data_IF_791349646638
#
_entry.id   IF_791349646638
#
_cell.length_a   1.000
_cell.length_b   1.000
_cell.length_c   1.000
_cell.angle_alpha   90.00
_cell.angle_beta   90.00
_cell.angle_gamma   90.00
#
_symmetry.space_group_name_H-M   'P 1'
#
loop_
_entity.id
_entity.type
_entity.pdbx_description
1 polymer ?
#
# COMPACT_ATOMS: atom_id res chain seq x y z
N UNK A 1 -26.40 2.02 -16.87
CA UNK A 1 -25.79 3.25 -16.18
C UNK A 1 -26.62 3.03 -14.86
N UNK A 2 -26.25 2.83 -14.06
CA UNK A 2 -26.41 3.15 -12.76
C UNK A 2 -25.77 4.03 -11.99
N UNK A 3 -25.58 5.61 -12.19
CA UNK A 3 -25.24 6.81 -11.55
C UNK A 3 -24.92 6.17 -10.14
N UNK A 4 -23.52 5.87 -9.37
CA UNK A 4 -23.75 5.42 -7.92
C UNK A 4 -23.22 6.55 -7.42
N UNK A 5 -23.85 6.95 -6.89
CA UNK A 5 -23.31 8.61 -5.70
C UNK A 5 -22.81 7.60 -4.40
N UNK A 6 -21.34 8.03 -4.11
CA UNK A 6 -21.15 7.88 -2.83
C UNK A 6 -21.42 8.75 -1.92
N UNK A 7 -22.02 8.35 -0.90
CA UNK A 7 -22.69 9.62 0.29
C UNK A 7 -21.97 9.27 1.89
N UNK A 8 -21.04 9.47 1.65
CA UNK A 8 -19.90 9.80 3.36
C UNK A 8 -20.30 10.83 3.20
N UNK A 9 -20.87 10.76 5.17
CA UNK A 9 -20.76 11.66 6.03
C UNK A 9 -20.28 11.53 7.30
N UNK A 10 -18.68 12.09 6.78
CA UNK A 10 -17.98 12.48 7.95
C UNK A 10 -18.40 13.23 8.92
N UNK A 11 -18.32 13.15 10.21
CA UNK A 11 -18.38 14.59 11.31
C UNK A 11 -16.73 14.06 12.04
N UNK A 12 -16.33 15.63 11.79
CA UNK A 12 -15.08 15.81 12.75
C UNK A 12 -14.30 14.78 12.73
N UNK A 13 -13.29 13.67 11.39
CA UNK A 13 -12.57 12.97 11.60
C UNK A 13 -11.11 13.92 11.17
N UNK A 14 -9.85 13.26 12.00
CA UNK A 14 -8.47 13.74 12.01
C UNK A 14 -8.80 12.68 11.13
N UNK A 15 -7.59 13.59 9.80
CA UNK A 15 -7.46 12.78 8.90
C UNK A 15 -7.65 12.28 7.41
N UNK A 16 -9.42 12.96 7.41
CA UNK A 16 -10.52 12.17 6.74
C UNK A 16 -10.02 12.47 5.08
N UNK A 17 -9.01 12.69 4.88
CA UNK A 17 -8.34 12.45 3.25
C UNK A 17 -7.99 11.25 3.32
N UNK A 18 -7.29 10.36 4.16
CA UNK A 18 -6.84 9.24 4.11
C UNK A 18 -7.51 8.07 4.37
N UNK A 19 -8.64 8.17 5.16
CA UNK A 19 -9.94 7.71 5.33
C UNK A 19 -11.00 7.64 3.77
N UNK A 20 -10.75 8.97 3.64
CA UNK A 20 -11.67 8.44 2.14
C UNK A 20 -10.93 7.94 0.64
N UNK A 21 -9.91 8.16 1.03
CA UNK A 21 -9.58 7.12 0.05
C UNK A 21 -9.17 5.72 -0.03
N UNK A 22 -9.55 5.23 1.46
CA UNK A 22 -9.58 4.39 2.28
C UNK A 22 -11.12 3.70 1.51
N UNK A 23 -11.89 4.45 1.61
CA UNK A 23 -13.58 4.32 1.16
C UNK A 23 -13.69 4.64 0.06
N UNK A 24 -13.15 5.02 -0.66
CA UNK A 24 -13.05 5.10 -2.07
C UNK A 24 -12.78 3.93 -2.85
N UNK A 25 -11.44 3.29 -2.27
CA UNK A 25 -11.17 1.76 -2.47
C UNK A 25 -12.24 0.81 -2.30
N UNK A 26 -13.21 1.09 -1.08
CA UNK A 26 -14.20 0.27 -0.65
C UNK A 26 -15.13 -0.04 -1.96
N UNK A 27 -15.67 -1.34 -2.49
CA UNK A 27 -16.64 -1.79 -3.31
C UNK A 27 -17.49 -1.00 -4.15
N UNK A 28 -17.91 -0.92 -5.15
CA UNK A 28 -19.36 0.34 -5.15
C UNK A 28 -20.44 -0.48 -4.75
N UNK A 29 -20.97 -0.19 -3.90
CA UNK A 29 -22.56 -0.31 -3.55
C UNK A 29 -22.62 -0.78 -2.46
N UNK A 30 -21.52 0.13 -1.14
CA UNK A 30 -22.16 -0.30 0.10
C UNK A 30 -21.55 1.47 0.69
N UNK A 31 -22.96 1.57 1.24
CA UNK A 31 -23.01 2.58 1.91
C UNK A 31 -22.39 3.02 3.53
N UNK A 32 -21.09 2.73 3.25
CA UNK A 32 -20.37 2.55 4.91
C UNK A 32 -20.37 4.13 5.45
N UNK A 33 -21.27 4.11 6.86
CA UNK A 33 -20.95 5.35 7.73
C UNK A 33 -20.25 5.11 8.86
N UNK A 34 -18.69 6.46 9.12
CA UNK A 34 -18.40 6.37 10.42
C UNK A 34 -18.46 7.67 11.06
N UNK A 35 -18.96 6.79 12.42
CA UNK A 35 -19.07 8.01 13.73
C UNK A 35 -18.32 8.01 14.25
N UNK A 36 -17.88 8.95 15.04
CA UNK A 36 -17.77 9.06 16.77
C UNK A 36 -18.72 8.97 17.56
N UNK A 37 -18.73 8.04 18.47
CA UNK A 37 -19.59 7.77 19.33
C UNK A 37 -19.60 8.63 20.98
N UNK A 38 -20.64 9.93 20.62
CA UNK A 38 -20.60 11.15 21.29
C UNK A 38 -18.92 11.49 21.40
N UNK A 39 -18.98 12.24 22.97
CA UNK A 39 -17.96 12.97 22.93
C UNK A 39 -16.53 12.04 23.28
N UNK A 40 -16.32 10.61 23.22
CA UNK A 40 -15.64 9.90 23.45
C UNK A 40 -14.64 9.36 22.10
N UNK A 41 -13.25 9.22 22.68
CA UNK A 41 -12.16 8.87 21.30
C UNK A 41 -12.56 7.63 20.57
N UNK A 42 -14.03 7.34 20.91
CA UNK A 42 -13.95 5.80 20.04
C UNK A 42 -14.73 5.88 19.00
N UNK A 43 -14.61 5.17 17.83
CA UNK A 43 -15.11 5.15 16.66
C UNK A 43 -16.18 4.13 16.40
N UNK A 44 -16.61 3.95 15.55
CA UNK A 44 -17.58 2.80 14.84
C UNK A 44 -17.42 3.13 13.26
N UNK A 45 -17.20 2.17 12.65
CA UNK A 45 -18.37 2.07 11.04
C UNK A 45 -19.54 1.37 11.06
N UNK A 46 -20.57 1.74 10.41
CA UNK A 46 -21.47 1.01 10.03
C UNK A 46 -22.05 0.60 8.36
N UNK A 47 -22.19 -0.43 8.06
CA UNK A 47 -23.14 -0.67 6.82
C UNK A 47 -24.71 -1.12 6.69
N UNK A 48 -25.43 0.19 6.15
CA UNK A 48 -27.04 0.31 5.88
C UNK A 48 -27.32 0.72 7.68
N UNK A 49 -26.77 0.82 8.21
CA UNK A 49 -26.97 1.08 9.83
C UNK A 49 -27.03 -0.08 10.72
N UNK A 50 -26.84 -1.17 10.21
CA UNK A 50 -25.82 -1.88 10.97
C UNK A 50 -24.89 -2.51 11.23
N UNK A 51 -24.02 -2.52 12.89
CA UNK A 51 -22.50 -2.36 13.01
C UNK A 51 -21.52 -3.32 12.25
N UNK A 52 -20.57 -2.82 11.44
CA UNK A 52 -19.89 -3.22 10.87
C UNK A 52 -18.31 -3.34 11.24
N UNK A 53 -17.89 -2.68 12.32
CA UNK A 53 -16.93 -2.10 13.07
C UNK A 53 -17.22 -1.92 14.51
N UNK A 54 -17.12 -2.56 15.55
CA UNK A 54 -17.99 -2.26 16.69
C UNK A 54 -16.49 -0.84 17.39
N UNK A 55 -16.89 -0.12 18.47
CA UNK A 55 -16.42 0.93 19.44
C UNK A 55 -14.88 0.42 19.37
N UNK A 56 -13.65 1.57 18.80
CA UNK A 56 -13.00 1.16 18.38
C UNK A 56 -11.74 2.64 18.24
N UNK A 57 -10.57 2.61 18.63
CA UNK A 57 -9.90 3.99 18.67
C UNK A 57 -9.82 3.98 16.88
N UNK A 58 -9.70 5.74 16.99
CA UNK A 58 -9.50 6.02 14.86
C UNK A 58 -8.40 5.44 14.38
N UNK A 59 -7.38 5.18 15.11
CA UNK A 59 -6.36 4.57 14.72
C UNK A 59 -6.19 2.51 13.58
N UNK A 60 -6.95 2.40 14.96
CA UNK A 60 -7.65 0.49 15.07
C UNK A 60 -8.63 1.11 14.17
N UNK A 61 -9.66 1.49 14.08
CA UNK A 61 -10.53 1.75 12.79
C UNK A 61 -10.40 1.96 11.56
N UNK A 62 -9.30 2.05 11.24
CA UNK A 62 -8.42 2.34 9.35
C UNK A 62 -7.88 0.91 9.35
N UNK A 63 -7.55 0.11 10.64
CA UNK A 63 -6.72 -0.89 10.08
C UNK A 63 -8.06 -2.30 9.87
N UNK A 64 -8.94 -1.66 11.03
CA UNK A 64 -9.67 -2.92 10.51
C UNK A 64 -11.23 -2.89 9.43
N UNK A 65 -11.07 -1.58 9.10
CA UNK A 65 -11.67 -1.33 7.53
C UNK A 65 -10.86 -1.56 6.48
N UNK A 66 -9.56 -1.54 6.59
CA UNK A 66 -8.32 -2.07 5.32
C UNK A 66 -8.61 -3.40 5.57
N UNK A 67 -8.54 -4.28 6.64
CA UNK A 67 -8.64 -5.84 6.48
C UNK A 67 -9.98 -6.07 6.38
N UNK A 68 -11.15 -5.23 6.76
CA UNK A 68 -12.75 -5.79 5.55
C UNK A 68 -12.59 -5.71 4.77
N UNK A 69 -11.86 -4.79 3.99
CA UNK A 69 -11.76 -4.60 2.56
C UNK A 69 -10.81 -5.43 1.90
N UNK A 70 -9.88 -5.99 2.80
CA UNK A 70 -8.72 -6.97 2.02
C UNK A 70 -9.18 -7.96 1.35
N UNK A 71 -9.33 -8.65 0.36
CA UNK A 71 -8.75 -8.73 -1.16
C UNK A 71 -7.89 -7.46 -1.05
N UNK A 72 -6.85 -7.40 -0.39
CA UNK A 72 -5.51 -6.66 -0.65
C UNK A 72 -4.86 -8.52 -0.33
N UNK A 73 -4.65 -9.40 -1.48
CA UNK A 73 -3.67 -10.29 -1.45
C UNK A 73 -2.60 -9.66 -1.18
N UNK A 74 -1.46 -10.36 -0.74
CA UNK A 74 -0.58 -9.79 -0.05
C UNK A 74 0.38 -9.58 -1.24
N UNK A 75 1.05 -8.47 -1.48
CA UNK A 75 1.89 -7.95 -2.96
C UNK A 75 2.30 -9.27 -2.73
N UNK A 76 2.25 -9.85 -4.22
CA UNK A 76 2.89 -11.04 -5.06
C UNK A 76 4.37 -10.61 -5.24
N UNK A 77 5.09 -11.87 -5.02
CA UNK A 77 6.39 -11.38 -5.44
C UNK A 77 6.41 -10.93 -7.14
N UNK A 78 7.43 -10.02 -7.32
CA UNK A 78 7.58 -9.37 -8.90
C UNK A 78 8.08 -7.65 -8.28
N UNK A 79 7.97 -6.87 -9.40
CA UNK A 79 8.95 -5.48 -9.44
C UNK A 79 7.44 -4.57 -9.26
N UNK A 80 7.78 -3.25 -9.00
CA UNK A 80 6.80 -2.37 -8.50
C UNK A 80 7.61 -1.03 -8.65
N UNK A 81 6.61 -0.29 -8.78
CA UNK A 81 7.11 1.29 -9.10
C UNK A 81 6.97 2.14 -7.77
N UNK A 82 6.22 1.49 -6.42
CA UNK A 82 5.97 2.10 -5.53
C UNK A 82 6.14 0.83 -4.17
N UNK A 83 6.64 1.50 -2.98
CA UNK A 83 6.58 0.59 -1.93
C UNK A 83 5.62 -0.09 -1.52
N UNK A 84 4.10 0.18 -1.47
CA UNK A 84 3.09 -0.10 -1.03
C UNK A 84 2.78 -1.33 -1.83
N UNK A 85 3.70 -1.88 -3.46
CA UNK A 85 3.68 -2.79 -4.00
C UNK A 85 2.14 -2.84 -4.96
N UNK A 86 1.87 -1.07 -4.95
CA UNK A 86 0.29 -0.99 -5.73
C UNK A 86 0.18 -0.84 -7.31
N UNK A 87 1.84 -0.48 -7.69
CA UNK A 87 2.11 -0.70 -9.45
C UNK A 87 2.91 -1.29 -9.41
N UNK A 88 2.70 -2.27 -10.34
CA UNK A 88 3.60 -3.43 -10.55
C UNK A 88 4.20 -3.31 -12.46
N UNK A 89 5.34 -3.51 -12.43
CA UNK A 89 6.50 -2.96 -13.77
C UNK A 89 6.45 -4.45 -14.11
N UNK A 90 5.55 -4.25 -15.54
CA UNK A 90 5.19 -5.23 -16.35
C UNK A 90 6.10 -5.97 -17.63
N UNK A 91 7.10 -6.72 -17.67
CA UNK A 91 7.16 -7.03 -19.12
C UNK A 91 8.49 -6.28 -19.92
N UNK A 92 8.62 -5.59 -21.18
CA UNK A 92 8.81 -5.19 -21.84
C UNK A 92 9.58 -3.43 -21.24
N UNK A 93 8.98 -3.11 -20.06
CA UNK A 93 9.65 -1.55 -19.50
C UNK A 93 11.35 -1.60 -18.97
N UNK A 94 11.49 -0.57 -19.58
CA UNK A 94 12.88 -0.48 -18.83
C UNK A 94 12.87 0.05 -17.29
N UNK A 95 13.82 0.09 -16.40
CA UNK A 95 13.58 0.03 -15.14
C UNK A 95 13.51 1.66 -14.93
N UNK A 96 12.87 2.21 -13.88
CA UNK A 96 12.94 3.32 -13.30
C UNK A 96 13.88 4.10 -12.67
N UNK A 97 14.53 5.06 -12.44
CA UNK A 97 15.21 5.01 -11.14
C UNK A 97 15.03 4.78 -10.18
N UNK A 98 13.99 4.44 -9.46
CA UNK A 98 13.62 3.78 -8.33
C UNK A 98 12.59 3.09 -8.58
N UNK A 99 12.37 1.54 -8.47
CA UNK A 99 11.79 0.96 -8.17
C UNK A 99 12.00 -0.28 -7.06
N UNK A 100 10.93 -0.85 -6.95
CA UNK A 100 10.95 -1.92 -5.65
C UNK A 100 10.85 -3.46 -5.92
N UNK A 101 11.26 -4.37 -5.68
CA UNK A 101 11.54 -5.77 -5.70
C UNK A 101 11.47 -6.59 -4.31
N UNK A 102 10.02 -7.50 -4.90
CA UNK A 102 9.66 -8.29 -3.92
C UNK A 102 10.14 -9.64 -4.03
N UNK A 103 10.65 -10.57 -3.29
CA UNK A 103 11.06 -11.84 -3.16
C UNK A 103 10.94 -12.48 -2.15
N UNK A 104 10.61 -13.69 -1.68
CA UNK A 104 11.25 -14.64 -0.56
C UNK A 104 10.26 -13.92 0.89
N UNK A 105 9.47 -12.73 0.46
CA UNK A 105 8.83 -11.90 1.87
C UNK A 105 9.81 -10.73 2.20
N UNK A 106 11.25 -10.50 1.74
CA UNK A 106 11.65 -9.75 1.71
C UNK A 106 11.26 -8.08 0.65
N UNK A 107 11.10 -6.60 1.14
CA UNK A 107 11.33 -6.08 -0.28
C UNK A 107 12.51 -5.02 -0.35
N UNK A 108 13.06 -5.50 -1.37
CA UNK A 108 14.41 -4.04 -1.98
C UNK A 108 13.36 -3.15 -2.89
N UNK A 109 14.37 -2.17 -2.43
CA UNK A 109 13.95 -0.59 -3.23
C UNK A 109 15.34 -0.51 -4.01
N UNK A 110 15.72 -0.01 -5.35
CA UNK A 110 16.78 0.01 -6.23
C UNK A 110 16.86 1.76 -6.48
N UNK A 111 17.91 2.33 -6.21
CA UNK A 111 18.04 3.86 -6.47
C UNK A 111 19.05 4.01 -7.03
N UNK A 112 18.86 4.22 -8.54
CA UNK A 112 19.89 4.96 -9.98
C UNK A 112 20.95 5.96 -9.06
N UNK A 113 22.11 5.56 -9.24
CA UNK A 113 22.47 6.31 -8.60
C UNK A 113 23.82 7.25 -9.89
N UNK A 114 23.70 6.94 -10.97
CA UNK A 114 23.92 6.96 -12.45
C UNK A 114 25.02 6.08 -13.04
N UNK A 115 25.51 6.24 -14.30
CA UNK A 115 25.98 4.87 -15.12
C UNK A 115 25.92 3.63 -14.78
N UNK A 116 24.54 3.62 -14.86
CA UNK A 116 23.79 1.96 -14.89
C UNK A 116 23.97 1.21 -13.50
N UNK A 117 24.78 2.20 -12.42
CA UNK A 117 24.73 1.68 -10.64
C UNK A 117 23.55 2.35 -9.95
N UNK A 118 23.15 1.11 -9.11
CA UNK A 118 21.64 1.22 -8.48
C UNK A 118 22.07 0.87 -6.70
N UNK A 119 21.81 1.83 -6.05
CA UNK A 119 21.88 1.07 -4.36
C UNK A 119 20.50 0.31 -4.01
N UNK A 120 21.31 -0.88 -3.63
CA UNK A 120 19.73 -1.50 -3.10
C UNK A 120 19.81 -1.55 -1.72
N UNK A 121 18.49 -1.14 -1.12
CA UNK A 121 17.97 -1.50 0.20
C UNK A 121 17.14 -2.44 0.83
N UNK A 122 17.24 -3.21 1.72
CA UNK A 122 15.99 -3.94 2.33
C UNK A 122 15.26 -3.01 3.26
N UNK A 123 13.62 -3.36 3.38
CA UNK A 123 13.10 -3.42 4.21
C UNK A 123 13.11 -3.79 5.57
N UNK A 124 13.27 -2.96 6.68
CA UNK A 124 13.51 -3.46 7.88
C UNK A 124 12.68 -3.13 8.73
N UNK A 125 12.43 -3.75 9.78
CA UNK A 125 12.01 -2.39 11.23
C UNK A 125 12.61 -2.60 11.88
N UNK A 126 12.85 -1.31 12.70
CA UNK A 126 13.52 -1.46 13.75
C UNK A 126 13.09 -2.29 15.41
N UNK A 127 13.82 -1.51 16.10
CA UNK A 127 12.97 -2.48 17.55
C UNK A 127 11.87 -1.59 17.99
N UNK A 128 11.40 -0.61 17.34
CA UNK A 128 10.24 0.21 17.62
C UNK A 128 9.25 0.10 16.68
N UNK A 129 9.45 -0.77 15.91
CA UNK A 129 8.25 -1.16 14.63
C UNK A 129 8.35 -0.27 13.72
N UNK A 130 8.85 0.79 13.22
CA UNK A 130 9.11 1.33 12.49
C UNK A 130 9.97 0.87 10.97
N UNK A 131 9.17 1.46 10.29
CA UNK A 131 10.11 0.77 9.00
C UNK A 131 11.33 1.72 8.47
N UNK A 132 12.28 0.61 7.94
CA UNK A 132 13.60 1.81 7.93
C UNK A 132 14.18 0.70 6.13
N UNK A 133 15.09 1.41 5.80
CA UNK A 133 15.82 1.24 4.82
C UNK A 133 17.35 0.66 4.82
N UNK A 134 17.51 -0.25 4.88
CA UNK A 134 18.84 -0.73 5.54
C UNK A 134 19.51 -0.86 4.07
N UNK A 135 20.70 -0.51 4.33
CA UNK A 135 21.58 -0.34 2.52
C UNK A 135 22.11 -1.73 2.68
N UNK A 136 22.16 -2.34 1.18
CA UNK A 136 22.34 -3.72 1.05
C UNK A 136 23.43 -3.78 -0.06
N UNK A 137 24.14 -2.38 -0.25
CA UNK A 137 25.38 -2.14 -1.19
C UNK A 137 24.52 -2.00 -2.72
N UNK A 138 25.89 -2.20 -3.78
CA UNK A 138 25.17 -1.50 -5.10
C UNK A 138 25.09 -2.50 -5.88
N UNK A 139 24.64 -2.28 -7.47
CA UNK A 139 24.29 -3.15 -7.94
C UNK A 139 24.26 -2.74 -9.49
N UNK A 140 25.40 -3.50 -10.80
CA UNK A 140 24.72 -2.60 -11.82
C UNK A 140 23.27 -3.17 -12.74
N UNK A 141 22.92 -2.19 -13.20
CA UNK A 141 21.83 -2.83 -14.09
C UNK A 141 21.95 -2.15 -15.07
N UNK A 142 21.91 -2.68 -16.68
CA UNK A 142 22.05 -1.78 -17.80
C UNK A 142 20.99 -0.96 -18.21
N UNK A 143 21.48 0.22 -18.69
CA UNK A 143 19.84 1.01 -18.86
C UNK A 143 19.06 0.55 -19.79
N UNK A 144 19.56 -0.66 -20.70
CA UNK A 144 18.50 -1.30 -21.41
C UNK A 144 18.03 -2.53 -21.12
N UNK A 145 17.95 -2.77 -20.08
CA UNK A 145 17.83 -4.15 -19.41
C UNK A 145 16.34 -3.60 -19.03
N UNK A 146 15.44 -4.49 -19.35
CA UNK A 146 13.93 -4.57 -19.76
C UNK A 146 13.44 -5.42 -17.68
N UNK A 147 12.19 -5.09 -17.37
CA UNK A 147 11.98 -5.41 -15.59
C UNK A 147 11.91 -7.23 -16.06
N UNK A 148 11.58 -7.94 -17.07
CA UNK A 148 11.61 -9.21 -17.73
C UNK A 148 13.42 -9.54 -17.32
N UNK A 149 14.27 -9.12 -17.88
CA UNK A 149 15.87 -8.79 -18.13
C UNK A 149 16.33 -9.18 -16.64
N UNK A 150 15.80 -8.09 -15.96
CA UNK A 150 15.79 -8.14 -14.54
C UNK A 150 15.75 -9.27 -13.74
N UNK A 151 14.30 -9.87 -13.46
CA UNK A 151 13.46 -10.90 -12.85
C UNK A 151 14.55 -12.04 -12.93
N UNK A 152 14.80 -12.43 -14.55
CA UNK A 152 15.17 -13.62 -14.70
C UNK A 152 16.36 -13.78 -13.87
N UNK A 153 17.57 -12.21 -14.32
CA UNK A 153 18.91 -12.47 -13.80
C UNK A 153 19.25 -13.19 -12.20
N UNK A 154 18.32 -12.44 -11.39
CA UNK A 154 17.62 -12.93 -10.20
C UNK A 154 17.01 -14.30 -8.96
N UNK A 155 16.56 -14.79 -10.36
CA UNK A 155 15.66 -16.07 -10.10
C UNK A 155 16.16 -17.23 -10.25
N UNK A 156 17.41 -17.20 -10.79
CA UNK A 156 18.71 -18.40 -10.64
C UNK A 156 19.92 -17.97 -9.65
#
# INVERSE_FOLDING_TARGET
MADATLITAIRNAPNSAALMRAIERARPGNAIGIHRLGTSTAWEATDRGGPLIGSCAFSELKFKLASLLDNVSEPEEGLYEDAACLEPIKGDRTLPSVFFWRSGGALHRYWYQGRETYEVHERGEDDFGRTQWIGCGTTNISDDDTADDFIEQRTY
#
